data_IF_117838540580
#
_entry.id   IF_117838540580
#
_cell.length_a   1.000
_cell.length_b   1.000
_cell.length_c   1.000
_cell.angle_alpha   90.00
_cell.angle_beta   90.00
_cell.angle_gamma   90.00
#
_symmetry.space_group_name_H-M   'P 1'
#
loop_
_entity.id
_entity.type
_entity.pdbx_description
1 polymer ?
#
# COMPACT_ATOMS: atom_id res chain seq x y z
N UNK A 1 -2.83 0.85 16.00
CA UNK A 1 -1.93 -0.02 14.87
C UNK A 1 -2.99 -0.18 13.92
N UNK A 2 -2.34 -0.42 12.49
CA UNK A 2 -3.15 -0.95 11.95
C UNK A 2 -2.67 -2.24 11.57
N UNK A 3 -4.22 -2.86 11.37
CA UNK A 3 -4.11 -4.95 11.28
C UNK A 3 -4.00 -4.94 9.44
N UNK A 4 -3.10 -5.97 9.06
CA UNK A 4 -2.71 -6.37 7.51
C UNK A 4 -4.58 -6.25 7.78
N UNK A 5 -5.33 -7.26 7.70
CA UNK A 5 -6.69 -7.23 6.98
C UNK A 5 -7.00 -6.42 6.58
N UNK A 6 -7.00 -4.88 7.62
CA UNK A 6 -7.32 -3.62 7.14
C UNK A 6 -6.49 -3.29 5.86
N UNK A 7 -5.19 -2.91 6.25
CA UNK A 7 -4.35 -2.16 4.91
C UNK A 7 -4.51 -2.76 3.64
N UNK A 8 -5.37 -4.25 3.81
CA UNK A 8 -5.57 -4.93 2.25
C UNK A 8 -7.07 -4.39 1.85
N UNK A 9 -7.66 -4.51 3.44
CA UNK A 9 -9.38 -3.87 2.40
C UNK A 9 -9.13 -2.63 2.19
N UNK A 10 -8.14 -1.80 2.42
CA UNK A 10 -8.29 -0.34 2.32
C UNK A 10 -7.99 -0.26 0.43
N UNK A 11 -6.86 -1.14 0.31
CA UNK A 11 -6.17 -1.38 -0.82
C UNK A 11 -7.53 -1.57 -2.06
N UNK A 12 -8.04 -3.31 -1.73
CA UNK A 12 -9.37 -3.27 -2.34
C UNK A 12 -10.45 -2.77 -2.54
N UNK A 13 -11.01 -1.40 -1.64
CA UNK A 13 -11.85 -0.65 -1.74
C UNK A 13 -11.04 0.27 -3.16
N UNK A 14 -10.49 0.56 -3.03
CA UNK A 14 -9.22 1.75 -4.23
C UNK A 14 -9.15 0.92 -5.41
N UNK A 15 -9.83 -0.83 -5.48
CA UNK A 15 -9.85 -1.43 -6.56
C UNK A 15 -7.83 -2.07 -7.17
N UNK A 16 -7.24 -2.19 -5.76
CA UNK A 16 -5.53 -2.67 -6.39
C UNK A 16 -5.61 -3.61 -5.25
N UNK A 17 -4.56 -4.27 -5.68
CA UNK A 17 -4.37 -5.75 -4.79
C UNK A 17 -3.00 -5.52 -4.21
N UNK A 18 -2.35 -5.66 -2.89
CA UNK A 18 -1.22 -4.32 -2.27
C UNK A 18 -0.45 -6.09 -2.53
N UNK A 19 0.92 -6.06 -2.74
CA UNK A 19 2.08 -7.25 -2.17
C UNK A 19 2.37 -7.11 -0.86
N UNK A 20 2.67 -8.20 -0.18
CA UNK A 20 2.86 -8.35 0.97
C UNK A 20 3.89 -7.15 1.88
N UNK A 21 5.10 -7.47 1.14
CA UNK A 21 6.00 -6.02 1.47
C UNK A 21 5.55 -5.23 1.57
N UNK A 22 4.57 -4.56 0.89
CA UNK A 22 3.95 -3.04 1.16
C UNK A 22 3.12 -2.99 2.20
N UNK A 23 2.57 -3.97 2.47
CA UNK A 23 1.68 -4.00 4.13
C UNK A 23 2.16 -4.27 5.06
N UNK A 24 3.45 -4.65 4.90
CA UNK A 24 4.31 -4.75 6.13
C UNK A 24 5.41 -3.56 6.22
N UNK A 25 5.43 -3.00 5.41
CA UNK A 25 5.90 -1.71 5.35
C UNK A 25 4.84 -0.74 5.50
N UNK A 26 3.73 -1.03 5.53
CA UNK A 26 2.66 0.21 6.60
C UNK A 26 2.56 -0.40 7.35
N UNK A 27 2.56 -1.49 8.27
CA UNK A 27 2.18 -2.11 9.15
C UNK A 27 3.51 -1.33 10.34
N UNK A 28 4.65 -0.78 9.91
CA UNK A 28 5.89 -0.86 10.55
C UNK A 28 6.10 0.76 10.54
N UNK A 29 5.65 1.30 9.07
CA UNK A 29 5.33 3.27 9.34
C UNK A 29 3.96 2.94 10.49
N UNK A 30 2.93 2.48 10.04
CA UNK A 30 1.75 2.96 11.46
C UNK A 30 1.14 4.02 11.04
N UNK A 31 0.80 4.25 9.62
CA UNK A 31 0.40 5.55 9.11
C UNK A 31 -0.76 5.24 8.23
N UNK A 32 -1.95 5.45 8.33
CA UNK A 32 -3.12 5.32 7.77
C UNK A 32 -3.46 6.68 6.61
N UNK A 33 -2.32 7.18 7.03
CA UNK A 33 -2.48 8.21 5.75
C UNK A 33 -1.37 7.74 4.74
N UNK A 34 -0.33 6.99 4.95
CA UNK A 34 0.42 6.36 4.27
C UNK A 34 0.07 5.41 2.47
N UNK A 35 -1.30 4.96 3.09
CA UNK A 35 -1.89 4.34 1.86
C UNK A 35 -2.48 5.25 1.08
N UNK A 36 -3.21 6.15 1.47
CA UNK A 36 -3.85 7.21 0.61
C UNK A 36 -2.89 7.82 -0.47
N UNK A 37 -1.50 8.01 0.25
CA UNK A 37 -0.43 8.79 -1.02
C UNK A 37 0.02 7.92 -1.63
N UNK A 38 0.27 6.60 -1.39
CA UNK A 38 0.27 5.49 -2.17
C UNK A 38 -0.34 5.27 -3.39
N UNK A 39 -1.86 5.14 -3.13
CA UNK A 39 -2.80 5.05 -3.82
C UNK A 39 -2.87 6.21 -4.57
N UNK A 40 -2.28 7.50 -4.17
CA UNK A 40 -2.65 8.44 -5.52
C UNK A 40 -1.28 8.53 -6.31
N UNK A 41 -0.38 8.01 -5.74
CA UNK A 41 0.85 8.01 -6.63
C UNK A 41 0.74 6.59 -7.35
N UNK A 42 0.10 5.98 -7.42
CA UNK A 42 0.27 4.40 -8.01
C UNK A 42 -0.33 4.98 -9.81
N UNK A 43 0.23 4.74 -10.97
CA UNK A 43 -0.13 5.17 -12.22
C UNK A 43 -1.47 4.49 -12.57
N UNK A 44 -2.60 4.93 -13.27
CA UNK A 44 -4.02 4.32 -13.86
C UNK A 44 -3.36 3.13 -14.33
N UNK A 45 -4.56 1.99 -13.98
CA UNK A 45 -4.06 0.42 -14.52
C UNK A 45 -3.19 -0.28 -14.09
N UNK A 46 -2.71 0.45 -13.18
CA UNK A 46 -2.20 -0.44 -12.07
C UNK A 46 -2.81 -1.67 -11.10
N UNK A 47 -2.94 -2.62 -11.92
CA UNK A 47 -3.32 -3.93 -10.45
C UNK A 47 -2.57 -4.32 -9.42
N UNK A 48 -1.54 -4.15 -8.94
CA UNK A 48 -0.90 -4.50 -7.60
C UNK A 48 -0.14 -3.44 -7.13
N UNK A 49 0.20 -3.12 -6.23
CA UNK A 49 1.15 -1.96 -5.67
C UNK A 49 1.89 -2.72 -4.77
N UNK A 50 3.25 -2.31 -5.02
CA UNK A 50 4.57 -3.35 -4.97
C UNK A 50 5.66 -2.21 -4.36
N UNK A 51 6.43 -3.03 -3.87
CA UNK A 51 7.80 -2.21 -3.44
C UNK A 51 8.36 -0.93 -4.46
N UNK A 52 8.38 -1.01 -5.79
CA UNK A 52 8.34 -0.23 -6.78
C UNK A 52 7.59 1.08 -6.29
N UNK A 53 6.51 1.19 -6.45
CA UNK A 53 5.48 2.33 -5.70
C UNK A 53 5.81 2.96 -4.54
N UNK A 54 7.31 2.18 -3.94
CA UNK A 54 7.06 3.30 -2.67
C UNK A 54 8.53 3.32 -2.38
N UNK A 55 8.63 4.96 -2.45
CA UNK A 55 10.52 5.22 -2.71
C UNK A 55 10.99 4.82 -1.66
N UNK A 56 10.91 5.21 -0.46
CA UNK A 56 11.49 4.56 0.47
C UNK A 56 11.89 2.60 0.96
N UNK A 57 11.10 2.01 0.01
CA UNK A 57 11.04 0.61 0.25
C UNK A 57 12.00 0.25 -0.86
N UNK A 58 12.08 0.84 -2.10
CA UNK A 58 12.35 -0.01 -3.21
C UNK A 58 14.33 0.28 -2.86
N UNK A 59 14.95 -0.73 -2.80
CA UNK A 59 16.45 -0.89 -2.92
C UNK A 59 17.22 -0.98 -4.05
#
# INVERSE_FOLDING_TARGET
>A
MLAEAEIVRRFLALKHQVHPDVVSYIREQNDPALIDRIAAGVPDGTLVISAEHIPGLRK
#
